data_IF_591475420181
#
_entry.id   IF_591475420181
#
_cell.length_a   1.000
_cell.length_b   1.000
_cell.length_c   1.000
_cell.angle_alpha   90.00
_cell.angle_beta   90.00
_cell.angle_gamma   90.00
#
_symmetry.space_group_name_H-M   'P 1'
#
loop_
_entity.id
_entity.type
_entity.pdbx_description
1 polymer ?
#
# COMPACT_ATOMS: atom_id res chain seq x y z
N UNK A 1 66.68 11.84 -3.37
CA UNK A 1 66.00 11.24 -3.17
C UNK A 1 65.13 10.32 -2.52
N UNK A 2 63.58 10.50 -2.13
CA UNK A 2 62.61 9.38 -1.69
C UNK A 2 61.03 9.74 -2.03
N UNK A 3 60.58 8.89 -3.20
CA UNK A 3 59.56 9.03 -3.50
C UNK A 3 58.06 8.81 -2.66
N UNK A 4 56.78 9.60 -3.22
CA UNK A 4 55.93 9.93 -2.56
C UNK A 4 54.85 9.23 -2.61
N UNK A 5 54.00 8.37 -1.68
CA UNK A 5 52.92 7.90 -1.50
C UNK A 5 51.98 8.64 -1.19
N UNK A 6 51.16 9.10 -2.06
CA UNK A 6 49.43 9.67 -2.12
C UNK A 6 48.64 8.64 -1.68
N UNK A 7 47.87 9.41 -0.36
CA UNK A 7 47.31 8.37 0.31
C UNK A 7 45.54 8.36 -0.75
N UNK A 8 45.04 7.42 -1.24
CA UNK A 8 44.04 7.56 -1.93
C UNK A 8 42.90 8.01 -0.91
N UNK A 9 42.10 8.97 -1.75
CA UNK A 9 40.76 9.67 -0.91
C UNK A 9 39.53 8.59 -0.90
N UNK A 10 39.04 8.70 0.64
CA UNK A 10 38.03 7.47 1.46
C UNK A 10 36.81 8.65 0.84
N UNK A 11 36.53 8.18 -0.67
CA UNK A 11 35.09 9.00 -0.92
C UNK A 11 35.03 7.13 -2.13
N UNK A 12 33.63 7.34 -1.97
CA UNK A 12 33.18 6.11 -2.71
C UNK A 12 33.38 4.45 -2.05
N UNK A 13 32.42 3.79 -1.18
CA UNK A 13 31.94 1.78 -1.83
C UNK A 13 31.56 1.55 -0.93
N UNK A 14 30.33 2.03 -0.18
CA UNK A 14 29.02 1.75 0.41
C UNK A 14 28.14 0.36 -0.91
N UNK A 15 27.68 1.66 -1.65
CA UNK A 15 27.30 1.10 -3.00
C UNK A 15 27.83 0.17 -3.89
N UNK A 16 28.60 0.19 -4.11
CA UNK A 16 29.87 -0.65 -4.64
C UNK A 16 30.12 -1.81 -4.49
N UNK A 17 29.77 -2.07 -3.32
CA UNK A 17 29.73 -3.10 -2.40
C UNK A 17 28.54 -4.32 -2.72
N UNK A 18 27.94 -4.12 -2.85
CA UNK A 18 26.54 -4.63 -3.86
C UNK A 18 26.47 -5.40 -5.17
N UNK A 19 26.99 -4.17 -5.91
CA UNK A 19 27.14 -4.60 -7.23
C UNK A 19 28.02 -5.75 -7.84
N UNK A 20 28.94 -5.69 -6.86
CA UNK A 20 30.38 -6.99 -6.93
C UNK A 20 30.02 -7.97 -6.12
N UNK A 21 29.08 -8.40 -5.47
CA UNK A 21 28.55 -9.63 -5.03
C UNK A 21 29.09 -11.03 -5.63
N UNK A 22 30.11 -11.42 -5.70
CA UNK A 22 30.53 -12.86 -6.16
C UNK A 22 29.07 -13.69 -6.54
N UNK A 23 28.57 -14.50 -7.28
CA UNK A 23 27.92 -15.78 -7.27
C UNK A 23 28.30 -16.40 -5.76
N UNK A 24 29.43 -17.03 -5.57
CA UNK A 24 29.58 -16.94 -3.90
C UNK A 24 28.58 -16.31 -2.71
N UNK A 25 28.97 -14.91 -2.69
CA UNK A 25 28.41 -13.97 -1.66
C UNK A 25 26.61 -14.25 -1.80
N UNK A 26 26.76 -14.34 -2.73
CA UNK A 26 25.24 -14.54 -2.67
C UNK A 26 24.67 -16.17 -2.70
N UNK A 27 25.01 -16.88 -3.09
CA UNK A 27 25.31 -18.57 -2.21
C UNK A 27 25.06 -18.18 -0.61
N UNK A 28 25.84 -17.66 -0.32
CA UNK A 28 26.18 -17.91 1.07
C UNK A 28 24.92 -16.73 2.36
N UNK A 29 24.59 -15.51 1.27
CA UNK A 29 23.26 -15.05 1.55
C UNK A 29 21.94 -16.29 1.75
N UNK A 30 21.98 -17.04 0.39
CA UNK A 30 20.86 -17.95 0.16
C UNK A 30 20.89 -19.04 1.06
N UNK A 31 22.29 -19.42 1.42
CA UNK A 31 22.56 -20.58 2.48
C UNK A 31 22.13 -19.84 3.76
N UNK A 32 22.64 -18.74 3.74
CA UNK A 32 22.63 -18.06 5.59
C UNK A 32 20.83 -18.23 5.91
N UNK A 33 20.22 -17.84 4.96
CA UNK A 33 18.30 -17.83 4.82
C UNK A 33 17.38 -18.84 5.02
N UNK A 34 17.88 -20.00 3.88
CA UNK A 34 17.42 -21.03 3.62
C UNK A 34 18.03 -22.54 4.18
N UNK A 35 19.02 -22.53 4.29
CA UNK A 35 19.57 -23.51 5.06
C UNK A 35 19.11 -24.32 6.28
N UNK A 36 19.06 -23.28 7.35
CA UNK A 36 18.04 -23.53 8.73
C UNK A 36 16.11 -24.34 8.19
N UNK A 37 16.13 -23.89 7.17
CA UNK A 37 14.88 -24.88 6.84
C UNK A 37 14.86 -26.34 5.91
N UNK A 38 15.86 -26.10 5.36
CA UNK A 38 16.35 -28.01 4.72
C UNK A 38 16.83 -28.56 6.15
N UNK A 39 17.95 -28.14 6.90
CA UNK A 39 18.61 -28.55 7.61
C UNK A 39 17.48 -29.38 8.85
N UNK A 40 16.19 -29.01 9.07
CA UNK A 40 15.02 -29.53 9.45
C UNK A 40 14.51 -30.73 9.33
N UNK A 41 14.69 -30.99 7.64
CA UNK A 41 14.25 -31.95 7.46
C UNK A 41 15.19 -32.91 6.83
N UNK A 42 16.42 -32.99 7.58
CA UNK A 42 17.94 -33.35 7.10
C UNK A 42 17.98 -33.85 5.78
N UNK A 43 18.63 -35.42 5.24
CA UNK A 43 19.10 -35.63 4.02
C UNK A 43 18.23 -36.06 2.95
N UNK A 44 16.68 -36.09 3.18
CA UNK A 44 15.70 -36.16 2.70
C UNK A 44 14.90 -35.06 2.25
N UNK A 45 15.54 -33.99 2.28
CA UNK A 45 14.91 -32.90 1.66
C UNK A 45 13.70 -32.10 2.17
N UNK A 46 12.91 -31.04 1.45
CA UNK A 46 11.98 -30.48 1.79
C UNK A 46 10.92 -31.16 0.98
N UNK A 47 9.69 -31.29 1.39
CA UNK A 47 8.11 -31.45 0.57
C UNK A 47 8.01 -30.34 -0.64
N UNK A 48 7.68 -30.58 -1.75
CA UNK A 48 7.25 -29.55 -2.72
C UNK A 48 6.25 -28.49 -2.11
N UNK A 49 4.63 -29.51 -1.93
CA UNK A 49 3.87 -28.28 -0.54
C UNK A 49 4.58 -27.80 0.27
N UNK A 50 5.26 -28.60 1.44
CA UNK A 50 5.98 -27.53 2.61
C UNK A 50 6.69 -26.42 2.15
N UNK A 51 7.49 -26.75 0.94
CA UNK A 51 8.72 -25.98 0.54
C UNK A 51 7.37 -24.36 -0.24
N UNK A 52 6.62 -24.90 -0.94
CA UNK A 52 5.49 -24.03 -1.43
C UNK A 52 5.22 -23.40 0.05
N UNK A 53 4.46 -23.62 0.66
CA UNK A 53 4.17 -23.09 1.95
C UNK A 53 5.18 -22.60 2.63
N UNK A 54 6.12 -22.56 2.76
CA UNK A 54 7.24 -21.90 3.63
C UNK A 54 7.79 -20.96 2.67
N UNK A 55 7.76 -20.85 1.16
CA UNK A 55 7.81 -20.02 0.09
C UNK A 55 6.91 -18.67 -0.14
N UNK A 56 6.00 -19.07 0.49
CA UNK A 56 4.93 -18.33 0.53
C UNK A 56 4.62 -17.54 2.06
N UNK A 57 4.93 -18.28 2.83
CA UNK A 57 5.27 -17.32 4.05
C UNK A 57 6.46 -16.80 3.95
N UNK A 58 7.42 -16.82 3.22
CA UNK A 58 8.44 -15.95 3.14
C UNK A 58 8.53 -14.74 2.09
N UNK A 59 7.27 -14.86 1.11
CA UNK A 59 6.66 -14.04 0.48
C UNK A 59 7.39 -14.56 -1.17
N UNK A 60 8.59 -14.96 -1.75
CA UNK A 60 8.78 -15.42 -2.40
C UNK A 60 8.17 -15.70 -3.68
N UNK A 61 7.26 -16.17 -3.52
CA UNK A 61 6.25 -16.99 -4.88
C UNK A 61 5.33 -15.87 -5.05
N UNK A 62 4.93 -14.52 -4.39
CA UNK A 62 4.42 -13.81 -5.04
C UNK A 62 5.29 -12.78 -6.19
N UNK A 63 6.75 -12.93 -6.48
CA UNK A 63 7.76 -12.58 -7.10
C UNK A 63 7.93 -13.12 -8.90
N UNK A 64 7.36 -14.55 -8.56
CA UNK A 64 7.41 -15.41 -9.50
C UNK A 64 6.25 -15.78 -10.17
N UNK A 65 5.90 -15.74 -11.49
CA UNK A 65 4.50 -16.12 -11.98
C UNK A 65 4.16 -17.77 -11.44
N UNK A 66 2.92 -18.12 -10.97
CA UNK A 66 2.72 -19.26 -10.75
C UNK A 66 2.56 -20.35 -12.16
N UNK A 67 2.70 -19.95 -13.06
CA UNK A 67 2.91 -21.20 -14.12
C UNK A 67 4.48 -21.47 -14.27
N UNK A 68 5.04 -20.21 -13.77
CA UNK A 68 6.37 -20.50 -13.83
C UNK A 68 6.93 -20.97 -12.67
N UNK A 69 6.38 -20.51 -11.16
CA UNK A 69 7.02 -21.29 -10.06
C UNK A 69 6.35 -22.95 -10.39
N UNK A 70 5.32 -23.28 -10.77
CA UNK A 70 5.05 -24.84 -11.09
C UNK A 70 6.11 -25.62 -11.83
N UNK A 71 6.95 -24.73 -13.05
CA UNK A 71 7.84 -25.14 -14.04
C UNK A 71 9.26 -25.19 -13.52
N UNK A 72 9.24 -24.65 -12.47
CA UNK A 72 10.29 -24.21 -11.74
C UNK A 72 10.80 -25.28 -10.97
N UNK A 73 9.68 -25.59 -9.66
CA UNK A 73 9.78 -26.53 -8.90
C UNK A 73 9.44 -28.09 -9.55
N UNK A 74 9.31 -28.22 -10.22
CA UNK A 74 9.01 -29.09 -11.60
C UNK A 74 10.62 -29.60 -12.31
N UNK A 75 11.46 -28.42 -12.22
CA UNK A 75 12.74 -28.57 -12.83
C UNK A 75 14.08 -28.88 -11.80
N UNK A 76 13.16 -28.42 -10.61
CA UNK A 76 13.89 -28.77 -9.43
C UNK A 76 14.35 -29.73 -8.92
N UNK A 77 12.87 -30.51 -8.46
CA UNK A 77 12.74 -32.02 -8.68
C UNK A 77 13.12 -33.42 -9.59
N UNK A 78 14.61 -33.18 -9.68
CA UNK A 78 15.44 -33.70 -10.81
C UNK A 78 15.07 -35.17 -10.79
N UNK A 79 15.10 -35.56 -9.77
CA UNK A 79 14.87 -37.66 -9.19
C UNK A 79 13.65 -37.41 -9.23
N UNK A 80 12.62 -36.74 -9.30
CA UNK A 80 11.03 -36.79 -9.12
C UNK A 80 10.75 -37.96 -7.92
N UNK A 81 11.08 -37.23 -6.85
CA UNK A 81 10.79 -38.25 -5.43
C UNK A 81 9.84 -37.17 -4.72
N UNK A 82 9.65 -36.24 -5.38
CA UNK A 82 8.84 -34.86 -4.59
C UNK A 82 8.98 -34.21 -3.52
N UNK A 83 10.64 -34.40 -3.16
CA UNK A 83 11.15 -33.79 -2.44
C UNK A 83 12.38 -33.28 -2.71
N UNK A 84 12.03 -31.64 -2.64
CA UNK A 84 13.56 -30.69 -3.34
C UNK A 84 14.55 -30.33 -2.01
N UNK A 85 15.40 -30.92 -2.45
CA UNK A 85 17.24 -30.98 -1.47
C UNK A 85 17.77 -29.90 -1.58
N UNK A 86 18.11 -29.50 -0.66
CA UNK A 86 18.95 -27.94 -0.38
C UNK A 86 19.94 -27.81 -1.92
N UNK A 87 20.56 -28.56 -2.42
CA UNK A 87 21.07 -28.56 -3.55
C UNK A 87 20.50 -28.15 -4.84
N UNK A 88 19.50 -28.39 -4.74
CA UNK A 88 18.11 -28.68 -6.26
C UNK A 88 17.57 -27.08 -5.72
N UNK A 89 17.39 -26.94 -4.84
CA UNK A 89 16.64 -25.15 -4.43
C UNK A 89 17.99 -24.47 -4.51
N UNK A 90 19.48 -24.42 -4.34
CA UNK A 90 20.08 -23.82 -4.77
C UNK A 90 20.65 -23.74 -6.31
N UNK A 91 20.39 -24.77 -7.11
CA UNK A 91 20.74 -24.64 -8.61
C UNK A 91 19.20 -23.74 -9.38
N UNK A 92 17.89 -23.94 -8.87
CA UNK A 92 16.88 -23.42 -9.12
C UNK A 92 17.35 -21.79 -8.82
N UNK A 93 17.48 -21.50 -7.85
CA UNK A 93 17.89 -19.92 -7.39
C UNK A 93 18.96 -19.05 -8.18
N UNK A 94 19.85 -20.29 -8.70
CA UNK A 94 20.90 -20.12 -9.44
C UNK A 94 20.12 -19.76 -10.91
N UNK A 95 19.01 -19.44 -11.46
CA UNK A 95 18.31 -19.64 -12.76
C UNK A 95 17.80 -17.76 -13.05
N UNK A 96 17.68 -16.76 -12.22
CA UNK A 96 16.80 -16.20 -12.88
C UNK A 96 17.87 -14.93 -13.34
N UNK A 97 17.68 -14.01 -14.53
CA UNK A 97 18.19 -13.20 -14.85
C UNK A 97 18.88 -12.34 -14.43
N UNK A 98 20.60 -11.97 -14.25
CA UNK A 98 21.06 -10.91 -13.91
C UNK A 98 20.83 -9.46 -14.39
N UNK A 99 19.92 -9.16 -15.45
CA UNK A 99 18.80 -7.96 -16.05
C UNK A 99 18.27 -7.71 -15.06
N UNK A 100 16.75 -8.89 -14.52
CA UNK A 100 15.60 -8.27 -13.68
C UNK A 100 16.21 -8.12 -12.35
N UNK A 101 17.42 -8.88 -11.68
CA UNK A 101 17.99 -8.63 -10.66
C UNK A 101 18.49 -6.73 -10.70
N UNK A 102 19.47 -6.64 -11.29
CA UNK A 102 19.50 -5.95 -11.65
C UNK A 102 18.95 -4.64 -11.75
N UNK A 103 17.70 -4.21 -12.07
CA UNK A 103 16.74 -3.46 -13.06
C UNK A 103 16.09 -3.05 -11.43
N UNK A 104 15.56 -4.31 -10.39
CA UNK A 104 14.96 -4.08 -9.49
C UNK A 104 15.72 -3.24 -8.17
N UNK A 105 17.22 -3.22 -8.24
CA UNK A 105 18.04 -3.03 -6.86
C UNK A 105 18.51 -1.96 -7.67
N UNK A 106 18.38 -1.30 -9.16
CA UNK A 106 18.72 0.16 -9.14
C UNK A 106 17.52 0.68 -9.24
N UNK A 107 16.55 0.24 -9.42
CA UNK A 107 15.62 1.39 -9.44
C UNK A 107 14.87 1.48 -7.47
N UNK A 108 15.69 0.40 -6.58
CA UNK A 108 15.64 0.61 -5.53
C UNK A 108 16.60 1.31 -4.83
N UNK A 109 17.69 1.25 -5.20
CA UNK A 109 18.97 2.63 -4.82
C UNK A 109 18.62 3.46 -5.22
N UNK A 110 18.12 3.95 -6.49
CA UNK A 110 17.63 5.67 -6.54
C UNK A 110 16.88 5.82 -5.97
N UNK A 111 15.44 5.12 -5.50
CA UNK A 111 14.70 5.43 -4.72
C UNK A 111 14.96 6.02 -2.92
N UNK A 112 15.96 5.23 -2.84
CA UNK A 112 16.84 5.06 -1.06
C UNK A 112 18.01 5.94 -1.23
N UNK A 113 18.55 6.75 -1.97
CA UNK A 113 19.58 7.32 -2.20
C UNK A 113 19.08 8.47 -2.36
N UNK A 114 17.75 9.00 -2.38
CA UNK A 114 17.06 10.39 -3.18
C UNK A 114 16.06 10.24 -2.21
N UNK A 115 15.62 9.28 -1.47
CA UNK A 115 14.21 9.70 -0.34
C UNK A 115 14.78 9.42 0.92
N UNK A 116 15.78 8.63 1.25
CA UNK A 116 16.33 8.49 2.44
C UNK A 116 17.81 8.98 2.64
N UNK A 117 17.46 9.87 4.01
CA UNK A 117 18.58 10.60 4.63
C UNK A 117 19.94 10.24 4.51
N UNK A 118 21.06 10.77 4.59
CA UNK A 118 22.62 10.37 4.65
C UNK A 118 22.79 9.48 6.05
N UNK A 119 22.30 10.00 6.89
CA UNK A 119 22.47 9.78 8.14
C UNK A 119 21.95 8.20 8.34
N UNK A 120 21.14 7.95 7.72
CA UNK A 120 20.16 6.46 7.90
C UNK A 120 20.51 6.01 6.77
N UNK A 121 21.57 5.79 5.93
CA UNK A 121 21.69 5.01 4.82
C UNK A 121 21.93 3.87 4.66
N UNK A 122 22.91 3.51 6.27
CA UNK A 122 23.73 2.36 6.50
C UNK A 122 22.63 1.72 7.09
N UNK A 123 21.69 2.24 8.61
CA UNK A 123 20.87 1.37 8.51
C UNK A 123 19.64 0.89 7.95
N UNK A 124 19.47 1.99 7.31
CA UNK A 124 18.23 1.69 6.30
C UNK A 124 18.58 0.43 5.10
N UNK A 125 19.91 0.87 4.90
CA UNK A 125 20.26 -0.37 3.74
C UNK A 125 21.07 -1.71 4.40
N UNK A 126 21.16 -1.19 5.60
CA UNK A 126 21.56 -3.06 6.56
C UNK A 126 20.19 -3.68 7.24
N UNK A 127 19.20 -2.65 7.17
CA UNK A 127 17.81 -3.60 7.45
C UNK A 127 16.47 -3.27 6.74
N UNK A 128 17.29 -2.92 5.16
CA UNK A 128 16.41 -3.35 3.82
C UNK A 128 16.78 -4.46 3.18
N UNK A 129 15.91 -5.39 3.73
CA UNK A 129 15.26 -6.66 3.11
C UNK A 129 14.52 -6.30 2.01
N UNK A 130 15.13 -5.96 0.44
CA UNK A 130 14.25 -6.38 -0.68
C UNK A 130 13.15 -6.88 -1.18
N UNK A 131 12.53 -7.33 0.29
CA UNK A 131 11.30 -7.86 0.33
C UNK A 131 10.90 -7.59 1.83
N UNK A 132 9.57 -7.80 1.42
CA UNK A 132 8.64 -8.02 0.42
C UNK A 132 8.51 -6.36 -0.44
N UNK A 133 8.29 -6.69 -1.72
CA UNK A 133 8.01 -5.76 -2.63
C UNK A 133 6.66 -4.97 -2.39
N UNK A 134 6.12 -3.62 -3.06
CA UNK A 134 5.11 -3.00 -2.47
C UNK A 134 4.04 -3.80 -3.22
N UNK A 135 3.04 -4.61 -2.68
CA UNK A 135 2.33 -5.83 -2.93
C UNK A 135 0.88 -5.22 -2.95
N UNK A 136 0.72 -4.58 -1.22
CA UNK A 136 -0.77 -4.07 -1.23
C UNK A 136 -1.13 -3.10 -2.31
N UNK A 137 -1.02 -2.08 -2.57
CA UNK A 137 -1.68 -1.05 -3.88
C UNK A 137 -1.87 -2.22 -4.66
N UNK A 138 -0.93 -3.00 -5.31
CA UNK A 138 -1.62 -3.58 -6.81
C UNK A 138 -2.38 -4.56 -6.23
N UNK A 139 -2.49 -5.29 -5.19
CA UNK A 139 -3.70 -6.65 -4.98
C UNK A 139 -4.99 -5.72 -4.56
N UNK A 140 -4.92 -4.55 -4.04
CA UNK A 140 -6.29 -4.12 -3.55
C UNK A 140 -6.96 -3.01 -4.91
N UNK A 141 -5.68 -2.83 -5.53
CA UNK A 141 -5.84 -2.51 -7.30
C UNK A 141 -6.83 -3.46 -8.26
N UNK A 142 -6.23 -4.47 -8.05
CA UNK A 142 -6.83 -5.71 -9.11
C UNK A 142 -8.03 -5.89 -8.14
N UNK A 143 -8.39 -6.46 -7.07
CA UNK A 143 -9.48 -6.29 -6.55
C UNK A 143 -10.38 -5.64 -6.95
N UNK A 144 -10.34 -4.37 -6.67
CA UNK A 144 -11.31 -2.99 -7.35
C UNK A 144 -11.36 -3.19 -8.61
N UNK A 145 -10.77 -3.59 -9.63
CA UNK A 145 -10.83 -3.81 -11.18
C UNK A 145 -11.60 -4.87 -11.21
N UNK A 146 -11.38 -6.18 -10.64
CA UNK A 146 -12.23 -7.32 -10.78
C UNK A 146 -13.75 -7.41 -10.48
N UNK A 147 -13.99 -6.35 -9.22
CA UNK A 147 -15.60 -6.13 -8.61
C UNK A 147 -15.95 -5.67 -9.66
N UNK A 148 -15.35 -4.10 -9.82
CA UNK A 148 -15.86 -3.23 -10.94
C UNK A 148 -16.42 -3.81 -12.70
N UNK A 149 -15.40 -4.77 -13.11
CA UNK A 149 -15.90 -5.64 -14.36
C UNK A 149 -16.98 -6.74 -14.15
N UNK A 150 -17.05 -7.51 -12.49
CA UNK A 150 -18.23 -8.14 -12.69
C UNK A 150 -19.54 -7.35 -12.36
N UNK A 151 -19.76 -6.42 -11.48
CA UNK A 151 -20.87 -5.82 -11.38
C UNK A 151 -21.56 -4.51 -12.99
N UNK A 152 -20.29 -4.53 -13.82
CA UNK A 152 -20.74 -3.64 -14.54
C UNK A 152 -21.60 -4.94 -15.75
N UNK A 153 -20.63 -6.00 -16.05
CA UNK A 153 -21.49 -7.19 -16.51
C UNK A 153 -22.49 -7.94 -16.21
N UNK A 154 -22.97 -7.46 -14.82
CA UNK A 154 -24.29 -7.99 -14.34
C UNK A 154 -25.12 -6.74 -14.73
N UNK A 155 -24.79 -5.29 -14.17
CA UNK A 155 -25.63 -3.94 -14.51
C UNK A 155 -25.98 -4.39 -16.19
N UNK A 156 -24.82 -4.85 -16.94
CA UNK A 156 -25.23 -4.87 -18.19
C UNK A 156 -25.94 -5.97 -18.99
N UNK A 157 -26.49 -6.71 -17.91
CA UNK A 157 -27.44 -7.87 -18.32
C UNK A 157 -28.73 -7.89 -17.40
N UNK A 158 -28.77 -6.69 -17.04
CA UNK A 158 -30.35 -5.91 -16.88
C UNK A 158 -30.24 -4.49 -17.72
N UNK A 159 -29.56 -4.96 -18.58
CA UNK A 159 -29.92 -3.61 -19.47
C UNK A 159 -29.61 -2.09 -18.92
N UNK A 160 -28.42 -1.92 -18.36
CA UNK A 160 -27.88 -0.62 -17.28
C UNK A 160 -26.70 -0.44 -17.64
N UNK A 161 -26.31 0.39 -19.04
CA UNK A 161 -24.96 0.53 -19.12
C UNK A 161 -24.12 1.47 -18.30
N UNK A 162 -22.77 0.94 -17.88
CA UNK A 162 -21.73 1.24 -17.09
C UNK A 162 -21.46 2.30 -17.80
N UNK A 163 -21.20 3.39 -17.62
CA UNK A 163 -20.56 4.98 -18.10
C UNK A 163 -19.57 5.51 -17.25
N UNK A 164 -18.86 6.61 -17.82
CA UNK A 164 -18.01 7.41 -17.01
C UNK A 164 -18.05 7.28 -15.68
N UNK A 165 -19.52 7.48 -15.53
CA UNK A 165 -19.66 8.35 -14.11
C UNK A 165 -20.86 7.98 -13.98
N UNK A 166 -21.54 6.67 -14.23
CA UNK A 166 -22.75 6.09 -13.80
C UNK A 166 -22.33 5.04 -14.14
N UNK A 167 -22.78 3.67 -13.27
CA UNK A 167 -22.75 2.34 -12.90
C UNK A 167 -22.90 1.89 -11.37
N UNK A 168 -23.33 2.83 -10.92
CA UNK A 168 -23.29 1.87 -9.11
C UNK A 168 -24.46 1.04 -8.70
N UNK A 169 -24.11 -0.63 -8.25
CA UNK A 169 -25.19 -1.14 -8.29
C UNK A 169 -25.81 -0.90 -6.72
N UNK A 170 -26.59 -0.55 -7.43
CA UNK A 170 -27.36 0.20 -5.86
C UNK A 170 -27.64 -1.28 -5.19
N UNK A 171 -28.06 -1.82 -5.74
CA UNK A 171 -28.67 -3.34 -5.02
C UNK A 171 -27.82 -3.93 -4.15
N UNK A 172 -26.04 -4.13 -4.77
CA UNK A 172 -25.08 -4.84 -3.72
C UNK A 172 -25.15 -4.72 -2.45
N UNK A 173 -24.78 -5.65 -2.06
CA UNK A 173 -24.19 -5.85 -0.58
C UNK A 173 -23.02 -4.92 -0.10
N UNK A 174 -22.17 -4.90 -1.40
CA UNK A 174 -21.24 -3.76 -0.58
C UNK A 174 -21.38 -2.48 -0.24
N UNK A 175 -22.04 -1.99 -1.09
CA UNK A 175 -22.57 -0.72 -0.84
C UNK A 175 -22.81 -0.23 0.21
N UNK A 176 -22.13 0.87 1.08
CA UNK A 176 -22.75 1.48 2.25
C UNK A 176 -24.15 2.11 2.07
N UNK A 177 -25.41 1.84 2.50
CA UNK A 177 -26.25 2.06 2.23
C UNK A 177 -26.94 2.77 4.47
N UNK A 178 -27.29 3.93 4.06
CA UNK A 178 -27.96 4.73 5.16
C UNK A 178 -28.92 3.71 6.09
N UNK A 179 -30.26 2.97 5.20
CA UNK A 179 -30.71 1.93 5.64
C UNK A 179 -30.64 0.81 6.13
N UNK A 180 -29.23 0.60 6.10
CA UNK A 180 -28.21 -1.14 6.22
C UNK A 180 -27.73 -0.32 7.32
N UNK A 181 -27.75 0.59 8.49
CA UNK A 181 -26.13 0.71 8.96
C UNK A 181 -26.11 -0.36 10.05
N UNK A 182 -27.03 -1.20 10.50
CA UNK A 182 -26.81 -2.41 11.37
C UNK A 182 -26.01 -3.59 10.44
N UNK A 183 -25.78 -3.17 9.40
CA UNK A 183 -24.56 -4.22 8.26
C UNK A 183 -23.18 -3.35 8.39
N UNK A 184 -22.65 -3.81 9.89
CA UNK A 184 -21.08 -3.36 9.83
C UNK A 184 -20.28 -3.67 9.06
N UNK A 185 -20.09 -4.48 7.55
CA UNK A 185 -19.14 -4.98 6.64
C UNK A 185 -19.14 -3.52 5.99
N UNK A 186 -20.38 -2.70 5.56
CA UNK A 186 -20.96 -2.02 5.11
C UNK A 186 -20.08 -0.68 4.76
N UNK A 187 -19.30 -0.34 6.10
CA UNK A 187 -18.81 0.75 6.00
C UNK A 187 -16.90 0.49 5.60
N UNK A 188 -16.87 -0.93 5.19
CA UNK A 188 -15.42 -1.32 4.65
C UNK A 188 -15.81 -1.85 3.86
N UNK A 189 -16.25 -2.46 2.85
CA UNK A 189 -16.64 -2.80 1.53
C UNK A 189 -17.18 -2.06 0.29
N UNK A 190 -17.19 -1.05 0.84
CA UNK A 190 -17.81 0.37 -0.04
C UNK A 190 -16.79 0.97 -1.12
N UNK A 191 -15.80 0.53 -0.30
CA UNK A 191 -14.20 1.30 -1.30
C UNK A 191 -13.94 -0.21 -2.32
N UNK A 192 -15.19 -1.21 -2.20
CA UNK A 192 -14.57 -2.05 -3.67
C UNK A 192 -15.75 -1.54 -4.99
N UNK A 193 -16.44 -0.89 -4.48
CA UNK A 193 -17.33 -0.39 -5.39
C UNK A 193 -17.21 0.96 -6.49
N UNK A 194 -17.26 1.16 -7.22
CA UNK A 194 -17.17 2.97 -8.17
C UNK A 194 -18.10 3.04 -8.62
N UNK A 195 -18.05 4.81 -9.28
CA UNK A 195 -19.52 5.41 -9.61
C UNK A 195 -19.82 4.95 -11.35
N UNK A 196 -18.52 4.82 -11.70
CA UNK A 196 -18.34 4.48 -13.38
C UNK A 196 -16.81 4.47 -13.56
N UNK A 197 -16.27 4.18 -14.98
CA UNK A 197 -14.83 3.95 -15.00
C UNK A 197 -14.00 4.71 -14.54
N UNK A 198 -14.61 6.28 -14.94
CA UNK A 198 -13.75 7.40 -14.84
C UNK A 198 -12.89 7.58 -13.27
N UNK A 199 -14.59 7.63 -11.61
CA UNK A 199 -14.55 7.27 -10.61
C UNK A 199 -12.99 6.16 -10.63
N UNK A 200 -13.11 5.00 -10.96
CA UNK A 200 -12.31 3.84 -10.54
C UNK A 200 -10.92 3.98 -11.31
N UNK A 201 -10.48 4.60 -11.91
CA UNK A 201 -9.49 4.99 -12.90
C UNK A 201 -8.66 5.84 -11.86
N UNK A 202 -9.39 7.26 -11.59
CA UNK A 202 -8.93 8.22 -11.02
C UNK A 202 -8.29 7.57 -9.36
N UNK A 203 -9.00 6.14 -9.01
CA UNK A 203 -8.89 5.90 -7.05
C UNK A 203 -7.26 5.31 -7.63
N UNK A 204 -7.94 4.13 -8.46
CA UNK A 204 -6.40 3.40 -9.18
C UNK A 204 -5.12 4.29 -9.07
N UNK A 205 -5.26 5.52 -9.82
CA UNK A 205 -3.60 6.77 -10.59
C UNK A 205 -3.32 7.24 -8.85
N UNK A 206 -4.62 7.92 -8.00
CA UNK A 206 -4.24 8.00 -6.70
C UNK A 206 -3.46 6.93 -5.92
N UNK A 207 -4.40 6.10 -5.57
CA UNK A 207 -3.70 4.74 -4.79
C UNK A 207 -1.88 4.37 -5.10
N UNK A 208 -2.10 4.06 -6.29
CA UNK A 208 -0.72 3.63 -6.73
C UNK A 208 0.20 4.73 -6.80
N UNK A 209 0.15 6.04 -7.05
CA UNK A 209 0.88 7.07 -7.37
C UNK A 209 1.12 7.53 -5.54
N UNK A 210 0.21 7.20 -4.56
CA UNK A 210 0.92 8.06 -3.26
C UNK A 210 0.79 6.67 -2.56
N UNK A 211 0.69 5.39 -2.63
CA UNK A 211 0.83 4.22 -2.02
C UNK A 211 1.69 3.69 -2.05
N UNK A 212 2.17 3.00 -3.31
CA UNK A 212 3.77 2.88 -3.48
C UNK A 212 5.29 3.27 -2.75
N UNK A 213 4.78 4.62 -3.27
CA UNK A 213 6.05 5.76 -2.37
C UNK A 213 5.97 4.75 -0.97
N UNK A 214 4.74 4.95 -0.11
CA UNK A 214 4.60 4.93 1.29
C UNK A 214 5.10 3.56 1.71
N UNK A 215 4.59 2.62 0.42
CA UNK A 215 4.97 0.87 0.66
C UNK A 215 6.49 0.75 0.85
N UNK A 216 7.09 1.23 -0.20
CA UNK A 216 8.76 1.09 -0.38
C UNK A 216 9.42 1.62 1.20
N UNK A 217 8.51 2.72 1.57
CA UNK A 217 9.32 3.44 3.00
C UNK A 217 8.75 2.54 4.49
N UNK A 218 7.66 2.67 4.18
CA UNK A 218 7.23 1.94 5.57
C UNK A 218 6.35 0.74 5.62
N UNK A 219 6.67 -0.81 4.25
CA UNK A 219 6.59 -1.55 4.36
C UNK A 219 4.82 -1.64 4.08
N UNK A 220 4.51 -2.46 3.25
CA UNK A 220 3.33 -3.03 3.05
C UNK A 220 2.05 -3.02 3.68
N UNK A 221 2.28 -3.68 4.87
CA UNK A 221 1.06 -4.29 5.91
C UNK A 221 1.38 -2.68 7.03
N UNK A 222 1.68 -1.88 7.19
CA UNK A 222 1.66 -0.59 7.41
C UNK A 222 0.60 0.09 6.96
N UNK A 223 1.10 0.67 5.44
CA UNK A 223 0.21 0.83 4.58
C UNK A 223 -0.99 0.53 4.57
N UNK A 224 -1.12 -0.81 4.37
CA UNK A 224 -2.48 -1.48 4.85
C UNK A 224 -3.34 -1.15 5.76
N UNK A 225 -2.74 -0.83 7.08
CA UNK A 225 -3.33 -0.54 7.64
C UNK A 225 -4.06 1.11 7.72
N UNK A 226 -3.36 1.52 7.81
CA UNK A 226 -3.72 3.15 7.31
C UNK A 226 -4.55 3.18 6.57
N UNK A 227 -4.44 2.23 5.09
CA UNK A 227 -5.51 2.75 4.41
C UNK A 227 -6.94 1.85 4.52
N UNK A 228 -6.95 0.93 5.09
CA UNK A 228 -7.97 0.42 5.79
C UNK A 228 -8.73 1.29 6.81
N UNK A 229 -8.39 1.69 7.63
CA UNK A 229 -8.36 2.54 8.82
C UNK A 229 -9.15 3.31 8.23
N UNK A 230 -8.36 4.47 7.28
CA UNK A 230 -8.93 5.24 5.94
C UNK A 230 -9.96 5.29 5.67
N UNK A 231 -10.58 4.13 4.90
CA UNK A 231 -11.91 3.45 4.59
C UNK A 231 -12.96 3.78 5.46
N UNK A 232 -12.73 3.28 6.78
CA UNK A 232 -13.49 2.91 7.82
C UNK A 232 -13.41 4.11 8.55
N UNK A 233 -12.80 4.96 8.34
CA UNK A 233 -13.20 6.53 9.12
C UNK A 233 -13.90 7.79 8.30
N UNK A 234 -13.78 7.16 6.94
CA UNK A 234 -14.41 7.78 5.30
C UNK A 234 -15.77 7.66 5.93
N UNK A 235 -15.72 6.30 5.80
CA UNK A 235 -17.37 5.91 6.03
C UNK A 235 -18.23 6.36 7.45
N UNK A 236 -17.47 6.50 8.52
CA UNK A 236 -17.74 7.01 9.33
C UNK A 236 -18.41 8.50 9.52
N UNK A 237 -17.30 9.29 8.89
CA UNK A 237 -17.15 10.29 8.51
C UNK A 237 -18.39 10.76 7.77
N UNK A 238 -18.82 10.55 6.55
CA UNK A 238 -20.01 10.48 6.04
C UNK A 238 -21.58 10.23 6.41
N UNK A 239 -21.31 9.01 7.30
CA UNK A 239 -22.54 8.69 7.83
C UNK A 239 -23.00 9.58 8.72
N UNK A 240 -21.64 10.59 9.33
CA UNK A 240 -22.17 11.36 10.54
C UNK A 240 -22.72 12.74 9.81
N UNK A 241 -22.49 12.68 8.33
CA UNK A 241 -22.60 13.74 7.85
C UNK A 241 -23.95 13.95 6.80
N UNK A 242 -23.64 12.78 5.86
CA UNK A 242 -24.99 12.75 4.91
C UNK A 242 -25.36 11.57 5.08
N UNK A 243 -25.99 11.34 6.25
CA UNK A 243 -27.03 10.60 6.74
C UNK A 243 -28.42 9.83 5.97
N UNK A 244 -28.17 10.40 4.76
CA UNK A 244 -29.17 10.33 3.65
C UNK A 244 -28.57 9.61 2.11
N UNK A 245 -27.35 9.70 2.23
CA UNK A 245 -26.75 8.85 0.62
C UNK A 245 -25.68 8.02 0.79
N UNK A 246 -25.86 6.93 0.26
CA UNK A 246 -25.10 5.61 -0.16
C UNK A 246 -23.74 6.18 -0.02
N UNK A 247 -22.55 5.52 -0.08
CA UNK A 247 -21.54 5.85 -0.20
C UNK A 247 -21.17 4.67 -1.27
N UNK A 248 -19.79 5.11 -2.18
CA UNK A 248 -19.15 4.25 -2.57
C UNK A 248 -17.79 4.22 -3.78
N UNK A 249 -16.85 4.13 -2.98
CA UNK A 249 -15.36 4.19 -3.63
C UNK A 249 -14.15 4.08 -2.65
N UNK A 250 -13.11 3.91 -3.22
CA UNK A 250 -11.96 3.51 -2.51
C UNK A 250 -11.09 4.80 -1.74
N UNK A 251 -12.14 5.95 -2.49
CA UNK A 251 -11.04 7.65 -2.11
C UNK A 251 -11.09 7.61 -0.31
N UNK A 252 -11.60 7.24 0.80
CA UNK A 252 -11.41 7.01 2.01
C UNK A 252 -10.18 6.55 2.08
N UNK A 253 -9.94 5.50 1.50
CA UNK A 253 -8.28 5.01 1.67
C UNK A 253 -7.31 6.21 0.42
N UNK A 254 -7.33 6.48 -0.06
CA UNK A 254 -6.83 6.91 -0.81
C UNK A 254 -6.27 8.37 -0.57
N UNK A 255 -7.40 9.09 0.14
CA UNK A 255 -7.38 10.41 1.29
C UNK A 255 -6.07 9.66 2.66
N UNK A 256 -6.74 8.85 3.32
CA UNK A 256 -5.93 8.35 4.36
C UNK A 256 -4.14 8.04 3.43
N UNK A 257 -4.10 7.68 2.49
CA UNK A 257 -2.67 8.06 2.00
C UNK A 257 -2.15 9.25 1.95
N UNK A 258 -2.90 10.37 1.64
CA UNK A 258 -2.63 11.96 1.48
C UNK A 258 -2.18 11.91 2.82
N UNK A 259 -3.02 11.82 4.21
CA UNK A 259 -2.79 12.20 5.23
C UNK A 259 -1.81 11.04 6.26
N UNK A 260 -1.20 10.20 5.47
CA UNK A 260 0.21 9.67 6.01
C UNK A 260 0.91 10.02 5.59
N UNK A 261 1.20 10.90 4.20
CA UNK A 261 1.90 11.66 3.20
C UNK A 261 2.28 12.62 4.75
N UNK A 262 0.95 13.42 4.72
CA UNK A 262 0.90 14.65 5.34
C UNK A 262 2.07 14.45 6.77
N UNK A 263 1.64 12.90 7.44
CA UNK A 263 2.16 12.71 8.86
C UNK A 263 3.74 12.40 8.47
N UNK A 264 3.99 11.99 7.52
CA UNK A 264 5.49 11.80 7.08
C UNK A 264 6.27 13.24 7.18
N UNK A 265 5.76 14.19 5.84
CA UNK A 265 6.17 15.53 6.22
C UNK A 265 6.06 16.21 7.51
N UNK A 266 4.96 16.15 8.11
CA UNK A 266 5.74 16.73 9.88
C UNK A 266 6.34 15.67 10.50
N UNK A 267 7.04 14.59 10.62
CA UNK A 267 7.79 14.00 10.95
C UNK A 267 9.54 13.79 10.43
N UNK A 268 9.07 14.54 9.54
CA UNK A 268 10.45 14.28 8.84
C UNK A 268 11.24 15.85 8.16
N UNK A 269 10.61 17.15 8.25
CA UNK A 269 10.40 18.35 7.54
C UNK A 269 12.03 18.34 7.50
N UNK A 270 12.87 18.16 8.69
CA UNK A 270 14.32 18.73 8.36
C UNK A 270 15.30 18.25 7.34
N UNK A 271 14.88 16.66 7.46
CA UNK A 271 15.66 15.64 6.87
C UNK A 271 15.64 15.55 5.32
N UNK A 272 13.93 16.17 5.24
CA UNK A 272 13.61 15.93 3.81
C UNK A 272 14.09 17.42 2.56
N UNK A 273 14.11 18.44 3.42
CA UNK A 273 14.88 19.87 3.13
C UNK A 273 16.28 19.83 2.94
N UNK A 274 16.94 19.10 4.22
CA UNK A 274 18.28 18.86 3.82
C UNK A 274 19.28 18.27 2.44
N UNK A 275 19.86 19.29 1.93
CA UNK A 275 20.94 19.53 0.68
C UNK A 275 19.90 19.34 -0.18
N UNK A 276 18.50 19.78 -0.03
CA UNK A 276 17.24 19.50 -1.26
C UNK A 276 17.93 21.09 -2.65
N UNK A 277 18.36 21.62 -2.37
CA UNK A 277 18.53 22.50 -3.54
C UNK A 277 20.21 22.14 -4.44
N UNK A 278 20.83 21.46 -3.94
CA UNK A 278 22.19 20.82 -4.64
C UNK A 278 22.21 20.77 -5.80
N UNK A 279 21.23 21.03 -6.69
CA UNK A 279 21.54 20.41 -8.38
C UNK A 279 20.64 19.42 -8.49
N UNK A 280 20.44 18.51 -7.34
CA UNK A 280 19.59 17.01 -7.79
C UNK A 280 18.16 17.19 -8.19
N UNK A 281 17.24 17.45 -9.35
CA UNK A 281 15.85 17.78 -9.50
C UNK A 281 15.03 16.38 -8.60
N UNK A 282 15.92 15.18 -8.46
CA UNK A 282 14.76 14.46 -8.08
C UNK A 282 14.76 14.31 -5.96
N UNK A 283 15.51 15.27 -5.93
CA UNK A 283 15.50 15.59 -3.93
C UNK A 283 14.89 17.14 -4.01
N UNK A 284 14.95 17.97 -5.26
CA UNK A 284 13.91 19.06 -4.95
C UNK A 284 12.73 18.47 -5.53
N UNK A 285 12.29 17.65 -6.20
CA UNK A 285 10.94 17.71 -6.66
C UNK A 285 10.37 16.72 -5.03
N UNK A 286 11.21 15.66 -4.30
CA UNK A 286 10.86 15.29 -3.34
C UNK A 286 10.92 16.00 -1.45
N UNK A 287 11.31 17.12 -1.58
CA UNK A 287 11.52 18.48 -0.70
C UNK A 287 10.21 18.29 0.02
N UNK A 288 9.79 18.96 1.01
CA UNK A 288 8.73 18.21 1.89
C UNK A 288 8.03 19.84 1.50
N UNK A 289 8.40 21.24 0.71
CA UNK A 289 7.63 21.66 0.42
C UNK A 289 6.88 21.71 -1.67
N UNK A 290 7.80 20.70 -1.79
CA UNK A 290 7.02 20.74 -3.37
C UNK A 290 6.22 19.54 -3.39
N UNK A 291 6.61 18.29 -2.29
CA UNK A 291 5.40 17.28 -2.08
C UNK A 291 4.24 17.97 -1.51
N UNK A 292 3.88 19.29 -0.31
CA UNK A 292 3.10 19.43 -0.32
C UNK A 292 2.23 20.57 -1.01
N UNK A 293 3.24 20.71 -2.16
CA UNK A 293 2.37 21.46 -2.92
C UNK A 293 1.55 20.20 -3.83
N UNK A 294 2.22 19.38 -4.60
CA UNK A 294 1.59 18.74 -4.97
C UNK A 294 0.32 17.53 -4.33
N UNK A 295 0.72 17.35 -3.27
CA UNK A 295 -0.35 16.97 -2.20
C UNK A 295 -2.00 18.22 -2.47
N UNK A 296 -1.32 18.92 -1.69
CA UNK A 296 -2.68 20.43 -1.75
C UNK A 296 -2.97 20.50 -3.67
N UNK A 297 -2.33 20.54 -4.48
CA UNK A 297 -2.99 20.72 -5.57
C UNK A 297 -3.73 19.13 -6.51
N UNK A 298 -3.19 17.93 -5.63
CA UNK A 298 -3.62 16.87 -6.23
C UNK A 298 -5.35 16.65 -5.35
N UNK A 299 -5.25 16.69 -4.18
CA UNK A 299 -6.26 17.05 -3.08
C UNK A 299 -7.30 17.58 -3.49
N UNK A 300 -6.70 19.09 -3.77
CA UNK A 300 -7.43 20.17 -3.86
C UNK A 300 -8.67 20.07 -4.95
N UNK A 301 -7.54 19.36 -6.42
CA UNK A 301 -8.40 19.20 -7.60
C UNK A 301 -9.25 18.24 -7.78
N UNK A 302 -9.17 16.86 -7.09
CA UNK A 302 -10.29 16.16 -6.58
C UNK A 302 -11.49 16.51 -5.47
N UNK A 303 -11.02 17.26 -4.65
CA UNK A 303 -12.25 17.98 -3.61
C UNK A 303 -13.20 18.67 -4.35
N UNK A 304 -12.40 19.78 -5.31
CA UNK A 304 -12.68 20.54 -5.83
C UNK A 304 -13.82 19.75 -6.74
N UNK A 305 -13.31 18.76 -7.74
CA UNK A 305 -14.54 18.60 -8.97
C UNK A 305 -15.45 17.74 -7.96
N UNK A 306 -15.54 16.81 -6.51
CA UNK A 306 -16.07 16.49 -6.01
C UNK A 306 -17.52 17.60 -5.42
N UNK A 307 -17.04 18.34 -4.75
CA UNK A 307 -17.63 19.68 -4.80
C UNK A 307 -18.92 20.31 -5.82
N UNK A 308 -18.07 20.19 -7.09
CA UNK A 308 -18.54 20.67 -8.34
C UNK A 308 -19.78 19.59 -8.41
N UNK A 309 -19.74 18.49 -8.75
CA UNK A 309 -20.64 17.50 -8.87
C UNK A 309 -21.12 17.20 -7.89
N UNK A 310 -21.40 17.82 -6.65
CA UNK A 310 -22.26 17.65 -5.94
C UNK A 310 -23.15 18.39 -5.67
N UNK A 311 -22.59 20.01 -5.91
CA UNK A 311 -23.61 21.04 -6.20
C UNK A 311 -24.21 21.49 -7.37
N UNK A 312 -23.25 21.06 -8.18
CA UNK A 312 -23.94 21.95 -10.00
C UNK A 312 -23.78 20.80 -11.15
N UNK A 313 -23.78 19.30 -11.03
CA UNK A 313 -24.34 18.57 -11.37
C UNK A 313 -25.65 18.00 -11.33
N UNK A 314 -27.00 17.85 -12.11
CA UNK A 314 -28.13 18.03 -11.80
C UNK A 314 -27.96 16.16 -12.20
N UNK A 315 -28.71 15.13 -11.63
CA UNK A 315 -28.89 13.77 -11.91
C UNK A 315 -27.49 13.04 -11.54
N UNK A 316 -26.25 13.85 -11.08
CA UNK A 316 -25.31 13.22 -10.46
C UNK A 316 -25.47 12.42 -9.48
N UNK A 317 -24.85 11.44 -9.54
CA UNK A 317 -24.57 10.67 -8.23
C UNK A 317 -23.96 11.51 -6.70
N UNK A 318 -24.08 12.18 -6.08
CA UNK A 318 -23.70 13.13 -5.06
C UNK A 318 -22.19 12.33 -3.79
N UNK A 319 -21.09 12.32 -4.10
CA UNK A 319 -20.11 12.35 -4.13
C UNK A 319 -20.10 12.67 -1.96
N UNK A 320 -19.52 12.05 -1.84
CA UNK A 320 -19.72 11.76 -0.29
C UNK A 320 -17.65 12.83 0.52
N UNK A 321 -18.29 13.84 0.19
CA UNK A 321 -16.97 15.04 0.66
C UNK A 321 -16.80 14.68 1.80
N UNK A 322 -17.40 14.10 3.27
CA UNK A 322 -16.94 13.67 4.33
C UNK A 322 -16.14 12.55 4.37
N UNK A 323 -16.26 11.73 3.45
CA UNK A 323 -15.27 10.29 3.37
C UNK A 323 -14.10 10.89 3.04
N UNK A 324 -14.12 11.79 2.14
CA UNK A 324 -12.30 12.05 2.02
C UNK A 324 -11.54 12.91 3.30
N UNK A 325 -12.56 13.67 4.17
CA UNK A 325 -12.14 14.25 4.91
C UNK A 325 -11.26 13.32 6.11
N UNK A 326 -12.66 12.48 6.11
CA UNK A 326 -12.39 11.44 7.37
C UNK A 326 -11.68 10.27 7.23
N UNK A 327 -11.18 10.00 5.89
CA UNK A 327 -10.07 9.06 5.43
C UNK A 327 -8.37 10.12 5.51
N UNK A 328 -8.15 11.10 5.36
CA UNK A 328 -6.80 12.19 5.57
C UNK A 328 -6.85 12.41 6.88
N UNK A 329 -7.97 12.54 7.43
CA UNK A 329 -7.67 12.73 9.25
C UNK A 329 -7.18 11.37 9.80
N UNK A 330 -7.61 10.24 9.46
CA UNK A 330 -7.27 9.15 9.82
C UNK A 330 -5.98 8.62 9.78
N UNK A 331 -5.75 9.21 7.87
CA UNK A 331 -4.01 8.92 8.03
C UNK A 331 -3.14 9.96 8.56
N UNK A 332 -3.57 10.78 9.02
CA UNK A 332 -2.39 11.79 9.62
C UNK A 332 -2.58 11.51 11.03
N UNK A 333 -3.82 11.23 12.05
CA UNK A 333 -3.46 10.91 12.93
C UNK A 333 -2.99 9.54 13.26
N UNK A 334 -2.87 8.48 12.20
CA UNK A 334 -2.08 7.08 12.36
C UNK A 334 -1.27 7.00 11.66
N UNK A 335 -0.90 7.58 10.74
CA UNK A 335 0.52 8.15 10.10
C UNK A 335 1.49 8.43 11.00
N UNK A 336 1.41 9.19 12.10
CA UNK A 336 2.88 9.18 13.16
C UNK A 336 2.57 7.93 14.34
N UNK A 337 1.83 7.50 14.87
CA UNK A 337 2.32 5.98 15.33
C UNK A 337 2.37 5.09 14.17
N UNK A 338 1.94 4.77 13.55
CA UNK A 338 1.99 3.55 12.87
C UNK A 338 3.03 3.50 11.58
N UNK A 339 3.44 4.45 10.80
CA UNK A 339 4.64 4.47 9.80
C UNK A 339 5.71 5.31 10.70
N UNK A 340 6.88 4.50 10.25
CA UNK A 340 8.29 4.39 10.62
C UNK A 340 8.91 5.66 10.45
N UNK A 341 9.04 6.18 11.62
CA UNK A 341 9.73 7.45 11.23
C UNK A 341 11.46 7.20 11.18
N UNK A 342 12.55 8.03 10.79
CA UNK A 342 13.32 8.25 10.09
C UNK A 342 14.19 8.21 11.40
N UNK A 343 14.18 9.14 12.44
CA UNK A 343 15.24 9.24 13.84
C UNK A 343 14.03 9.32 15.00
N UNK A 344 13.59 8.05 15.87
CA UNK A 344 12.54 8.45 16.62
C UNK A 344 13.05 9.31 17.95
N UNK A 345 12.52 10.39 18.12
CA UNK A 345 12.71 11.41 19.37
C UNK A 345 11.19 10.59 19.99
N UNK A 346 11.51 10.91 21.71
CA UNK A 346 10.39 10.57 23.05
C UNK A 346 9.29 11.27 22.63
N UNK A 347 9.40 12.95 21.72
CA UNK A 347 8.49 13.59 21.63
C UNK A 347 7.19 12.50 20.36
N UNK A 348 8.14 12.18 19.89
CA UNK A 348 7.11 11.40 18.76
C UNK A 348 6.28 9.97 19.34
N UNK A 349 6.70 9.91 20.43
CA UNK A 349 6.36 8.32 21.21
C UNK A 349 4.79 9.31 22.11
N UNK A 350 4.76 10.06 22.44
CA UNK A 350 4.18 10.80 23.13
C UNK A 350 2.73 11.58 22.09
N UNK A 351 3.05 11.98 21.29
CA UNK A 351 2.34 12.44 19.84
C UNK A 351 1.82 11.37 19.14
N UNK A 352 2.16 9.88 18.90
CA UNK A 352 1.54 9.39 18.33
C UNK A 352 0.52 8.18 19.80
N UNK A 353 0.89 8.63 21.10
CA UNK A 353 -0.38 8.06 21.40
C UNK A 353 -1.46 9.40 21.92
N UNK A 354 -0.94 10.51 21.83
CA UNK A 354 -2.04 11.64 21.44
C UNK A 354 -2.80 11.51 20.39
N UNK A 355 -1.83 10.96 19.21
CA UNK A 355 -3.25 11.06 18.01
C UNK A 355 -4.00 9.81 18.34
N UNK A 356 -3.57 8.62 18.62
CA UNK A 356 -4.18 7.49 18.71
C UNK A 356 -5.25 7.52 19.65
N UNK A 357 -5.29 8.39 20.31
CA UNK A 357 -6.60 8.73 21.65
C UNK A 357 -7.62 9.20 20.99
N UNK A 358 -6.98 10.74 20.33
CA UNK A 358 -8.08 11.56 19.96
C UNK A 358 -8.58 10.60 18.38
N UNK A 359 -7.52 9.68 17.84
CA UNK A 359 -8.61 8.76 16.47
C UNK A 359 -9.80 7.80 17.04
N UNK A 360 -9.39 7.32 18.23
CA UNK A 360 -9.84 6.16 19.20
C UNK A 360 -11.21 6.82 19.54
N UNK A 361 -10.93 8.49 20.09
CA UNK A 361 -12.66 8.90 20.85
C UNK A 361 -13.32 9.22 19.19
N UNK A 362 -12.86 10.03 18.66
CA UNK A 362 -13.88 10.12 17.04
C UNK A 362 -14.71 8.81 17.06
N UNK A 363 -14.00 7.63 16.73
CA UNK A 363 -14.36 6.25 16.77
C UNK A 363 -15.46 5.88 17.27
N UNK A 364 -15.26 6.19 18.82
CA UNK A 364 -16.23 5.97 19.88
C UNK A 364 -17.18 6.70 19.50
N UNK A 365 -17.11 7.69 19.17
CA UNK A 365 -18.25 9.02 19.10
C UNK A 365 -19.07 8.57 17.76
N UNK A 366 -18.37 8.35 17.08
CA UNK A 366 -18.70 7.86 15.41
C UNK A 366 -19.91 6.58 15.65
N UNK A 367 -19.64 5.17 16.15
CA UNK A 367 -19.84 4.40 16.77
C UNK A 367 -21.39 4.51 17.37
N UNK A 368 -21.25 5.46 18.44
CA UNK A 368 -22.35 6.10 19.89
C UNK A 368 -23.09 6.33 18.98
N UNK A 369 -23.31 7.57 17.80
CA UNK A 369 -24.11 8.49 17.05
C UNK A 369 -24.84 7.70 16.33
N UNK A 370 -24.21 6.92 15.36
CA UNK A 370 -24.69 5.97 14.46
C UNK A 370 -26.14 5.13 15.11
N UNK A 371 -25.28 4.61 16.21
CA UNK A 371 -26.24 3.95 16.84
C UNK A 371 -27.57 4.51 18.05
N UNK A 372 -27.49 5.68 18.46
CA UNK A 372 -28.22 6.26 18.82
C UNK A 372 -29.10 7.98 18.43
N UNK A 373 -28.53 8.12 17.50
CA UNK A 373 -29.02 9.17 16.14
C UNK A 373 -30.20 8.87 15.24
N UNK A 374 -31.19 9.21 15.79
CA UNK A 374 -32.84 9.17 15.15
C UNK A 374 -33.01 9.83 14.12
N UNK A 375 -32.43 10.65 13.60
CA UNK A 375 -32.71 11.52 12.50
C UNK A 375 -31.47 10.47 10.96
N UNK A 376 -31.62 9.62 10.92
CA UNK A 376 -31.48 8.51 9.75
C UNK A 376 -32.81 8.03 9.37
N UNK A 377 -32.26 7.62 7.99
CA UNK A 377 -33.71 6.60 6.77
C UNK A 377 -34.10 5.53 8.00
N UNK A 378 -35.58 5.56 7.64
CA UNK A 378 -35.79 4.19 8.54
C UNK A 378 -35.08 3.05 7.90
N UNK A 379 -35.30 1.63 9.01
CA UNK A 379 -34.21 0.96 8.95
C UNK A 379 -34.60 -0.16 7.89
N UNK A 380 -34.28 -0.80 6.63
CA UNK A 380 -34.90 -1.54 5.58
C UNK A 380 -34.17 -3.04 6.00
N UNK A 381 -35.61 -3.94 6.81
CA UNK A 381 -34.55 -5.60 7.27
C UNK A 381 -35.38 -6.28 6.11
N UNK A 382 -35.71 -5.91 5.22
CA UNK A 382 -35.68 -6.75 4.01
C UNK A 382 -34.84 -7.64 3.66
N UNK A 383 -34.85 -8.77 3.43
CA UNK A 383 -33.75 -9.88 3.33
C UNK A 383 -32.92 -9.42 2.06
N UNK A 384 -31.93 -9.84 2.15
CA UNK A 384 -30.76 -9.22 0.82
C UNK A 384 -30.40 -9.78 -0.57
N UNK A 385 -31.57 -10.57 -0.64
CA UNK A 385 -31.82 -11.70 -1.57
C UNK A 385 -33.29 -12.16 -2.18
N UNK A 386 -34.01 -11.81 -2.97
CA UNK A 386 -35.29 -12.47 -3.14
C UNK A 386 -34.77 -13.62 -4.06
N UNK A 387 -35.42 -14.85 -3.43
CA UNK A 387 -35.08 -15.88 -3.97
C UNK A 387 -35.58 -16.17 -5.32
#
# INVERSE_FOLDING_TARGET
>A
MSRGRSRPSARDTGAVELVNMDDQDFRRELERTFKPIFDRHGNQGVSVGELQDELDETGIINIIPEDRMDRLIEAADRDRDHFITFREFMDMMGGLSKTERSAMQKFAGVVIQNIVPKSMREDFMEHYTCCPPPIFMFIISIIEIIVFIVYAKELEAQGIATTATTGVPMYSPLLYKPTRRYEAWRYFTYMLLHQGYVHLIANLVFQLLLGLPLEIVHKWWRVMLVYFIGVIAGSLSHSLTDHWVALAGASGGCYALIGGHLASVVLNWDEMNHDCCEGNPIRFILSAPVRLALLLLLAGGDTANAVYRRFFTEGASKVGISAHIGGMLAGLLLGIPILKNINEHPWEKKLGWVTLSVFLLFVAFAVFFNGLYRGYPQTDWSPCCHE
#
